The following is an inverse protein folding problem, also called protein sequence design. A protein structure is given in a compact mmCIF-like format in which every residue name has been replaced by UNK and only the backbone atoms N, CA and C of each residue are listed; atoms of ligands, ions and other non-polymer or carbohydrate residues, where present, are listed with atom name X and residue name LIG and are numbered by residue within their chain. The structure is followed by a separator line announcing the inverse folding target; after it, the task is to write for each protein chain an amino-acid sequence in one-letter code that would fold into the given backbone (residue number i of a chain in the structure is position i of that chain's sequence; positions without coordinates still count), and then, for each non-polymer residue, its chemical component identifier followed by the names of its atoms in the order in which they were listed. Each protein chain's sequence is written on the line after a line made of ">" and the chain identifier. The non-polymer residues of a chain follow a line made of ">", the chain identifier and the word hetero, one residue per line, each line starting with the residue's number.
data_IF_699420701543
#
_entry.id   IF_699420701543
#
_cell.length_a   1.000
_cell.length_b   1.000
_cell.length_c   1.000
_cell.angle_alpha   90.00
_cell.angle_beta   90.00
_cell.angle_gamma   90.00
#
_symmetry.space_group_name_H-M   'P 1'
#
loop_
_entity.id
_entity.type
_entity.pdbx_description
1 polymer ?
#
# COMPACT_ATOMS: atom_id res chain seq x y z
N UNK A 1 -21.00 -6.57 22.81
CA UNK A 1 -21.20 -5.59 23.15
C UNK A 1 -21.42 -5.13 23.92
N UNK A 2 -20.29 -4.12 23.27
CA UNK A 2 -19.36 -3.25 24.00
C UNK A 2 -18.96 -2.27 23.83
N UNK A 3 -20.27 -1.37 24.26
CA UNK A 3 -20.29 0.10 24.49
C UNK A 3 -19.05 1.08 24.27
N UNK A 4 -18.34 1.53 23.24
CA UNK A 4 -17.14 2.55 23.31
C UNK A 4 -17.75 4.35 23.76
N UNK A 5 -18.23 4.58 24.58
CA UNK A 5 -18.23 5.93 25.12
C UNK A 5 -17.14 6.87 24.33
N UNK A 6 -18.15 7.64 23.28
CA UNK A 6 -17.43 8.75 22.87
C UNK A 6 -17.67 10.01 23.28
N UNK A 7 -17.05 10.62 24.13
CA UNK A 7 -17.40 11.74 24.44
C UNK A 7 -17.29 13.05 23.50
N UNK A 8 -18.64 13.35 23.19
CA UNK A 8 -18.77 14.65 21.87
C UNK A 8 -18.63 15.49 22.83
N UNK A 9 -17.12 16.70 22.36
CA UNK A 9 -16.88 17.55 22.29
C UNK A 9 -17.04 18.08 21.26
N UNK A 10 -18.23 19.23 21.36
CA UNK A 10 -18.28 20.39 20.00
C UNK A 10 -16.74 20.89 19.71
N UNK A 11 -16.85 20.70 18.44
CA UNK A 11 -15.28 21.51 18.02
C UNK A 11 -15.10 21.79 16.38
N UNK A 12 -14.49 22.26 15.95
CA UNK A 12 -14.26 22.78 14.80
C UNK A 12 -13.75 21.47 14.06
N UNK A 13 -14.77 21.22 12.39
CA UNK A 13 -14.41 20.30 11.89
C UNK A 13 -12.93 20.56 11.47
N UNK A 14 -12.10 19.86 12.20
CA UNK A 14 -10.61 19.71 11.86
C UNK A 14 -10.58 19.43 10.10
N UNK A 15 -10.14 20.31 9.23
CA UNK A 15 -9.60 19.89 8.04
C UNK A 15 -8.12 18.94 8.30
N UNK A 16 -8.20 17.95 7.50
CA UNK A 16 -7.29 16.93 7.56
C UNK A 16 -6.32 17.67 6.16
N UNK A 17 -4.97 18.26 6.84
CA UNK A 17 -4.42 18.07 5.59
C UNK A 17 -3.47 17.33 5.10
N UNK A 18 -2.91 17.14 3.67
CA UNK A 18 -1.28 16.41 3.36
C UNK A 18 -0.56 16.38 4.36
N UNK A 19 -0.32 17.36 5.10
CA UNK A 19 0.85 17.31 5.91
C UNK A 19 0.36 16.38 7.44
N UNK A 20 -1.00 16.96 8.23
CA UNK A 20 -1.64 16.44 9.21
C UNK A 20 -1.63 14.43 8.84
N UNK A 21 -1.64 14.26 7.96
CA UNK A 21 -1.48 12.90 7.30
C UNK A 21 -0.06 11.97 7.30
N UNK A 22 0.58 13.17 6.51
CA UNK A 22 1.79 12.35 6.77
C UNK A 22 2.52 12.07 8.25
N UNK A 23 2.15 13.29 9.53
CA UNK A 23 2.87 13.27 10.61
C UNK A 23 1.73 11.97 11.48
N UNK A 24 0.61 11.80 11.03
CA UNK A 24 -0.22 10.25 11.33
C UNK A 24 0.64 9.10 10.96
N UNK A 25 1.16 9.32 9.97
CA UNK A 25 1.87 7.72 9.34
C UNK A 25 3.27 7.99 10.23
N UNK A 26 3.84 8.93 10.52
CA UNK A 26 4.93 9.05 10.94
C UNK A 26 5.02 8.50 12.54
N UNK A 27 3.53 8.22 12.94
CA UNK A 27 3.25 8.07 14.66
C UNK A 27 2.55 6.84 13.94
N UNK A 28 2.53 5.86 13.57
CA UNK A 28 1.76 4.54 12.80
C UNK A 28 0.04 4.65 12.54
N UNK A 29 -0.22 5.95 13.11
CA UNK A 29 -1.79 6.30 12.76
C UNK A 29 -1.84 6.38 11.35
N UNK A 30 -3.44 5.97 10.60
CA UNK A 30 -3.48 5.97 9.06
C UNK A 30 -5.34 6.41 9.46
N UNK A 31 -5.52 7.23 8.19
CA UNK A 31 -7.25 7.82 8.26
C UNK A 31 -7.71 6.48 7.00
N UNK A 32 -9.22 6.15 7.83
CA UNK A 32 -10.35 5.79 6.89
C UNK A 32 -11.50 6.20 7.00
N UNK A 33 -12.83 5.64 6.23
CA UNK A 33 -13.82 6.40 6.49
C UNK A 33 -14.95 4.67 6.63
N UNK A 34 -16.29 4.83 7.09
CA UNK A 34 -16.78 3.77 7.26
C UNK A 34 -17.79 3.36 5.94
N UNK A 35 -17.65 4.21 4.99
CA UNK A 35 -17.94 4.03 3.48
C UNK A 35 -17.63 5.26 2.18
N UNK A 36 -17.64 5.05 1.60
CA UNK A 36 -17.16 6.02 0.28
C UNK A 36 -18.04 7.04 0.46
N UNK A 37 -19.13 6.89 0.88
CA UNK A 37 -20.44 8.04 0.52
C UNK A 37 -20.12 8.50 2.26
N UNK A 38 -19.71 8.22 3.07
CA UNK A 38 -19.30 8.74 4.51
C UNK A 38 -18.21 10.29 4.54
N UNK A 39 -18.70 11.46 4.80
CA UNK A 39 -17.59 12.16 4.49
C UNK A 39 -16.85 12.01 5.62
N UNK A 40 -17.03 11.10 7.10
CA UNK A 40 -16.36 11.74 8.36
C UNK A 40 -15.16 10.25 8.12
N UNK A 41 -13.59 11.39 8.62
CA UNK A 41 -12.66 10.51 8.28
C UNK A 41 -12.33 9.60 10.05
N UNK A 42 -11.92 8.66 10.28
CA UNK A 42 -11.83 8.34 11.42
C UNK A 42 -10.28 8.02 11.56
N UNK A 43 -9.32 7.88 12.61
CA UNK A 43 -8.18 7.62 12.54
C UNK A 43 -7.97 5.86 13.45
N UNK A 44 -7.21 5.42 12.89
CA UNK A 44 -6.78 3.90 13.22
C UNK A 44 -5.36 3.81 13.72
N UNK A 45 -4.94 3.50 14.90
CA UNK A 45 -4.07 2.69 15.47
C UNK A 45 -4.24 1.24 16.21
N UNK A 46 -3.96 0.42 15.92
CA UNK A 46 -4.41 -1.02 16.21
C UNK A 46 -2.94 -1.59 16.77
N UNK A 47 -3.83 -2.42 17.72
CA UNK A 47 -2.55 -2.73 18.43
C UNK A 47 -2.00 -4.06 17.96
N UNK A 48 -2.55 -4.48 16.73
CA UNK A 48 -1.20 -5.41 16.17
C UNK A 48 -1.73 -4.97 14.61
N UNK A 49 -0.46 -4.93 13.94
CA UNK A 49 -0.24 -4.60 12.71
C UNK A 49 0.23 -5.30 11.90
N UNK A 50 -0.06 -5.35 10.95
CA UNK A 50 -0.09 -6.25 9.78
C UNK A 50 1.16 -5.87 9.13
N UNK A 51 2.43 -6.67 8.74
CA UNK A 51 3.28 -5.71 7.55
C UNK A 51 3.81 -7.22 6.69
N UNK A 52 4.73 -6.60 5.83
CA UNK A 52 4.83 -7.60 4.69
C UNK A 52 6.65 -7.52 4.73
N UNK A 53 7.11 -8.32 5.80
CA UNK A 53 8.61 -8.54 5.84
C UNK A 53 9.00 -8.43 4.35
N UNK A 54 10.03 -7.22 4.15
CA UNK A 54 11.05 -7.60 2.57
C UNK A 54 11.93 -9.04 2.46
N UNK A 55 12.49 -9.00 3.33
CA UNK A 55 13.64 -9.99 3.50
C UNK A 55 12.47 -11.21 3.48
N UNK A 56 11.38 -11.82 3.74
CA UNK A 56 10.73 -12.95 3.93
C UNK A 56 9.46 -13.19 2.96
N UNK A 57 9.29 -11.70 1.75
CA UNK A 57 8.05 -12.08 1.22
C UNK A 57 9.18 -13.25 -0.15
N UNK A 58 8.19 -13.45 -0.75
CA UNK A 58 8.00 -14.45 -1.75
C UNK A 58 7.20 -14.55 -2.76
N UNK A 59 7.46 -14.89 -3.96
CA UNK A 59 6.78 -14.82 -5.30
C UNK A 59 6.82 -16.50 -5.46
N UNK A 60 5.22 -16.79 -5.35
CA UNK A 60 4.61 -18.49 -5.84
C UNK A 60 4.86 -18.71 -7.26
N UNK A 61 5.14 -19.98 -7.14
CA UNK A 61 5.92 -20.92 -8.42
C UNK A 61 4.92 -20.47 -9.46
N UNK A 62 4.06 -19.87 -9.71
CA UNK A 62 2.45 -19.89 -10.56
C UNK A 62 2.79 -18.11 -10.80
N UNK A 63 3.16 -17.50 -10.12
CA UNK A 63 3.11 -16.19 -10.25
C UNK A 63 4.39 -15.83 -10.91
N UNK A 64 5.55 -16.48 -10.78
CA UNK A 64 6.58 -16.21 -11.52
C UNK A 64 6.71 -16.60 -12.76
N UNK A 65 5.58 -17.71 -13.30
CA UNK A 65 5.29 -18.11 -14.67
C UNK A 65 4.68 -16.87 -15.12
N UNK A 66 3.81 -16.60 -14.79
CA UNK A 66 3.02 -15.26 -15.08
C UNK A 66 3.95 -13.90 -15.19
N UNK A 67 4.83 -13.81 -14.06
CA UNK A 67 5.93 -12.46 -14.71
C UNK A 67 6.77 -12.99 -15.76
N UNK A 68 7.42 -13.68 -16.02
CA UNK A 68 8.38 -14.45 -16.72
C UNK A 68 7.17 -14.61 -18.20
N UNK A 69 5.72 -14.62 -18.21
CA UNK A 69 5.51 -14.90 -19.99
C UNK A 69 5.12 -13.23 -20.30
N UNK A 70 5.40 -12.02 -19.49
CA UNK A 70 5.60 -10.95 -19.25
C UNK A 70 4.09 -10.32 -20.53
N UNK A 71 3.09 -11.27 -19.84
CA UNK A 71 1.55 -10.69 -20.70
C UNK A 71 1.08 -9.28 -19.93
N UNK A 72 1.82 -9.08 -18.76
CA UNK A 72 1.55 -7.26 -18.14
C UNK A 72 2.73 -6.95 -18.77
N UNK A 73 2.16 -5.09 -18.87
CA UNK A 73 2.97 -4.06 -19.09
C UNK A 73 2.99 -3.30 -17.39
N UNK A 74 4.19 -3.24 -16.61
CA UNK A 74 4.25 -2.51 -15.52
C UNK A 74 4.57 -1.04 -15.41
N UNK A 75 4.09 -0.05 -14.84
CA UNK A 75 4.40 0.64 -14.82
C UNK A 75 4.66 1.45 -13.48
N UNK A 76 5.19 2.56 -13.27
CA UNK A 76 4.73 3.41 -11.76
C UNK A 76 4.66 5.26 -12.04
N UNK A 77 3.35 5.29 -11.24
CA UNK A 77 3.41 6.89 -11.04
C UNK A 77 3.07 7.61 -12.66
N UNK A 78 2.78 6.66 -13.22
CA UNK A 78 2.01 7.23 -14.65
C UNK A 78 0.26 7.23 -14.37
N UNK A 79 0.23 6.41 -13.64
CA UNK A 79 -1.97 6.58 -13.38
C UNK A 79 -2.14 6.08 -12.27
N UNK A 80 -1.65 7.13 -11.25
CA UNK A 80 -1.98 6.97 -9.94
C UNK A 80 -3.22 7.56 -9.27
N UNK A 81 -4.16 8.48 -10.13
CA UNK A 81 -5.55 8.83 -9.61
C UNK A 81 -6.36 7.20 -10.48
N UNK A 82 -6.21 7.01 -11.57
CA UNK A 82 -6.40 5.98 -11.75
C UNK A 82 -6.51 4.63 -11.11
N UNK A 83 -5.37 4.60 -10.13
CA UNK A 83 -5.36 3.31 -9.15
C UNK A 83 -6.02 3.39 -8.01
N UNK A 84 -6.34 4.77 -7.39
CA UNK A 84 -6.92 5.25 -6.14
C UNK A 84 -8.35 4.85 -6.21
N UNK A 85 -8.64 5.37 -7.89
CA UNK A 85 -10.62 5.32 -8.36
C UNK A 85 -10.40 3.65 -8.51
N UNK A 86 -9.62 3.02 -9.08
CA UNK A 86 -9.65 1.21 -9.40
C UNK A 86 -9.65 0.59 -7.90
N UNK A 87 -9.11 0.73 -6.71
CA UNK A 87 -9.37 0.83 -5.45
C UNK A 87 -10.66 1.47 -4.59
N UNK A 88 -11.29 1.88 -5.04
CA UNK A 88 -12.39 2.32 -4.19
C UNK A 88 -13.49 2.12 -5.07
N UNK A 89 -13.57 0.84 -6.00
CA UNK A 89 -14.44 0.82 -7.18
C UNK A 89 -14.77 -0.68 -5.80
N UNK A 90 -16.46 -1.17 -6.01
CA UNK A 90 -16.91 -1.92 -5.09
C UNK A 90 -16.04 -3.64 -6.14
N UNK A 91 -15.55 -4.64 -5.56
CA UNK A 91 -15.01 -6.00 -5.83
C UNK A 91 -16.12 -7.15 -5.22
N UNK A 92 -15.73 -8.14 -5.77
CA UNK A 92 -16.56 -9.48 -5.64
C UNK A 92 -15.99 -9.57 -3.72
N UNK A 93 -16.50 -9.64 -2.65
CA UNK A 93 -16.67 -9.93 -1.66
C UNK A 93 -16.21 -8.59 -0.71
N UNK A 94 -16.60 -7.18 -1.39
CA UNK A 94 -16.21 -5.97 -0.94
C UNK A 94 -16.97 -4.69 -1.54
N UNK A 95 -18.33 -5.06 -1.19
CA UNK A 95 -19.41 -4.00 -1.36
C UNK A 95 -19.52 -2.66 -1.09
N UNK A 96 -18.28 -2.43 -0.12
CA UNK A 96 -17.89 -1.26 -0.17
C UNK A 96 -16.62 -1.05 0.49
N UNK A 97 -16.02 -0.06 -0.18
CA UNK A 97 -14.97 0.81 -0.52
C UNK A 97 -14.70 1.74 1.33
N UNK A 98 -13.86 1.83 2.05
CA UNK A 98 -13.82 2.98 2.76
C UNK A 98 -13.04 4.29 1.93
N UNK A 99 -12.20 3.94 1.18
CA UNK A 99 -12.31 5.28 0.08
C UNK A 99 -13.28 6.18 -0.25
N UNK A 100 -13.17 7.13 0.50
CA UNK A 100 -14.31 8.02 0.33
C UNK A 100 -13.59 9.51 -0.20
N UNK A 101 -14.37 10.43 -0.85
CA UNK A 101 -14.02 11.69 -1.36
C UNK A 101 -12.53 12.54 -1.30
N UNK A 102 -12.70 12.34 0.38
CA UNK A 102 -11.34 13.38 1.01
C UNK A 102 -10.83 12.78 0.95
N UNK A 103 -10.58 11.55 1.31
CA UNK A 103 -9.66 10.23 1.46
C UNK A 103 -8.70 10.02 0.15
N UNK A 104 -9.58 10.17 -0.65
CA UNK A 104 -9.03 10.00 -2.28
C UNK A 104 -8.54 11.24 -2.38
N UNK A 105 -8.73 12.62 -2.74
CA UNK A 105 -8.29 13.71 -2.70
C UNK A 105 -6.81 14.00 -1.87
N UNK A 106 -6.66 13.86 -0.69
CA UNK A 106 -5.81 13.78 0.02
C UNK A 106 -4.22 12.70 -0.11
N UNK A 107 -4.72 11.42 -0.91
CA UNK A 107 -3.68 10.96 -1.81
C UNK A 107 -3.36 11.20 -2.88
N UNK A 108 -4.19 12.04 -3.94
CA UNK A 108 -3.93 12.59 -5.00
C UNK A 108 -2.89 13.78 -4.40
N UNK A 109 -3.15 14.96 -3.87
CA UNK A 109 -1.95 15.71 -2.92
C UNK A 109 -0.88 15.34 -2.20
N UNK A 110 -0.93 14.40 -1.89
CA UNK A 110 0.23 13.46 -0.90
C UNK A 110 0.93 13.00 -2.59
N UNK A 111 0.29 12.43 -3.68
CA UNK A 111 1.32 11.90 -4.78
C UNK A 111 1.75 13.10 -5.70
N UNK A 112 1.50 14.09 -5.50
CA UNK A 112 1.93 15.56 -6.23
C UNK A 112 2.63 16.25 -5.74
N UNK A 113 2.87 16.01 -3.96
CA UNK A 113 3.75 16.28 -3.46
C UNK A 113 5.25 15.17 -3.09
N UNK A 114 4.58 14.06 -4.42
CA UNK A 114 6.07 13.21 -4.22
C UNK A 114 6.25 12.02 -2.91
N UNK A 115 5.37 12.17 -2.23
CA UNK A 115 4.88 11.15 -0.76
C UNK A 115 4.03 9.92 -0.85
N UNK A 116 3.20 9.99 -1.95
CA UNK A 116 2.23 8.60 -2.40
C UNK A 116 3.09 8.05 -3.66
N UNK A 117 2.81 7.05 -4.16
CA UNK A 117 3.28 6.37 -5.16
C UNK A 117 2.80 5.42 -5.83
N UNK A 118 2.75 5.05 -6.62
CA UNK A 118 1.66 4.42 -7.05
C UNK A 118 2.37 2.26 -7.89
N UNK A 119 1.75 1.55 -8.22
CA UNK A 119 2.56 0.41 -9.48
C UNK A 119 0.93 0.08 -9.82
N UNK A 120 1.10 0.67 -11.13
CA UNK A 120 0.32 0.35 -12.53
C UNK A 120 0.48 -1.21 -13.33
N UNK A 121 -0.63 -2.03 -13.40
CA UNK A 121 -0.20 -3.48 -14.30
C UNK A 121 -1.56 -2.93 -15.42
N UNK A 122 -0.83 -3.01 -16.67
CA UNK A 122 -1.67 -2.88 -17.84
C UNK A 122 -1.69 -4.33 -19.07
N UNK A 123 -2.88 -4.41 -19.39
CA UNK A 123 -3.04 -5.31 -20.78
C UNK A 123 -3.66 -5.33 -21.50
N UNK A 124 -2.96 -4.96 -22.64
CA UNK A 124 -3.88 -4.43 -23.91
C UNK A 124 -4.20 -3.11 -23.80
N UNK A 125 -3.72 -2.67 -23.13
CA UNK A 125 -3.50 -0.88 -23.15
C UNK A 125 -5.05 -0.43 -21.75
N UNK A 126 -5.38 -1.96 -21.35
CA UNK A 126 -6.22 -1.10 -20.31
C UNK A 126 -5.44 -1.21 -18.81
N UNK A 127 -5.86 -0.38 -17.72
CA UNK A 127 -5.60 -0.51 -16.66
C UNK A 127 -6.25 -1.87 -15.98
N UNK A 128 -5.39 -2.82 -15.41
CA UNK A 128 -6.32 -4.47 -15.26
C UNK A 128 -5.96 -4.32 -13.52
N UNK A 129 -4.82 -4.21 -12.80
CA UNK A 129 -4.97 -3.74 -11.64
C UNK A 129 -3.69 -2.92 -11.49
N UNK A 130 -3.55 -2.71 -10.25
CA UNK A 130 -2.42 -1.79 -9.52
C UNK A 130 -2.45 -1.78 -7.80
N UNK A 131 -1.67 -1.00 -7.32
CA UNK A 131 -1.92 -0.32 -5.75
C UNK A 131 -1.59 0.74 -5.43
N UNK A 132 -1.40 1.54 -4.55
CA UNK A 132 -0.78 2.79 -3.97
C UNK A 132 -0.07 2.56 -2.51
N UNK A 133 0.57 3.42 -2.41
CA UNK A 133 0.60 3.79 -1.11
C UNK A 133 1.70 4.78 -0.91
N UNK A 134 1.93 5.10 0.71
CA UNK A 134 2.44 6.58 0.77
C UNK A 134 3.91 5.85 1.32
N UNK A 135 4.81 6.85 1.06
CA UNK A 135 6.20 6.49 1.17
C UNK A 135 6.65 7.35 1.94
N UNK A 136 7.49 7.29 3.39
CA UNK A 136 8.36 8.11 3.95
C UNK A 136 9.89 7.53 4.40
N UNK A 137 10.54 8.47 4.03
CA UNK A 137 11.90 8.05 4.43
C UNK A 137 11.97 6.13 3.96
N UNK A 138 12.87 5.54 4.79
CA UNK A 138 12.49 3.86 4.87
C UNK A 138 10.76 3.27 5.01
N UNK A 139 10.05 4.23 5.03
CA UNK A 139 9.04 3.19 5.54
C UNK A 139 7.79 3.65 4.17
N UNK A 140 7.22 2.52 3.90
CA UNK A 140 6.21 2.22 2.94
C UNK A 140 4.90 1.33 3.62
N UNK A 141 4.15 2.54 3.03
CA UNK A 141 2.49 2.50 3.99
C UNK A 141 1.78 2.00 2.12
N UNK A 142 0.89 0.75 2.52
CA UNK A 142 0.75 -0.08 1.04
C UNK A 142 -0.61 0.41 1.82
N UNK A 143 -1.45 0.97 0.43
CA UNK A 143 -3.18 2.09 1.08
C UNK A 143 -3.94 0.53 1.00
N UNK A 144 -4.18 0.34 -0.64
CA UNK A 144 -4.62 -0.70 -1.65
C UNK A 144 -4.59 -1.10 -2.91
N UNK A 145 -5.37 -1.72 -2.88
CA UNK A 145 -4.65 -2.72 -4.33
C UNK A 145 -6.63 -3.34 -5.27
N UNK A 146 -6.07 -3.19 -6.17
CA UNK A 146 -7.48 -3.83 -7.13
C UNK A 146 -6.65 -4.45 -8.09
N UNK A 147 -7.77 -5.51 -8.80
CA UNK A 147 -7.55 -6.59 -9.65
C UNK A 147 -8.66 -6.49 -10.66
N UNK A 148 -8.30 -6.37 -11.75
CA UNK A 148 -9.67 -6.91 -12.85
C UNK A 148 -9.10 -7.86 -14.00
N UNK A 149 -7.86 -8.39 -13.76
CA UNK A 149 -7.38 -9.41 -13.90
C UNK A 149 -6.94 -10.41 -13.78
N UNK A 150 -6.87 -11.76 -13.75
CA UNK A 150 -5.71 -12.61 -12.94
C UNK A 150 -4.42 -12.55 -12.86
N UNK A 151 -4.42 -12.29 -11.61
CA UNK A 151 -2.82 -12.22 -10.91
C UNK A 151 -2.17 -10.71 -11.27
N UNK A 152 -2.75 -9.78 -11.51
CA UNK A 152 -2.39 -8.59 -11.91
C UNK A 152 -2.25 -7.41 -10.81
N UNK A 153 -3.35 -7.78 -9.41
CA UNK A 153 -2.53 -6.87 -8.36
C UNK A 153 -1.67 -7.74 -7.29
N UNK A 154 -1.08 -9.02 -7.67
CA UNK A 154 0.25 -10.21 -7.14
C UNK A 154 1.28 -9.40 -7.98
N UNK A 155 0.91 -9.84 -9.70
CA UNK A 155 2.34 -9.03 -10.24
C UNK A 155 2.51 -7.35 -9.61
N UNK A 156 1.44 -6.44 -9.09
CA UNK A 156 1.54 -4.99 -8.68
C UNK A 156 2.85 -5.37 -7.56
N UNK A 157 2.43 -5.98 -6.59
CA UNK A 157 2.94 -6.38 -5.41
C UNK A 157 4.59 -6.63 -5.61
N UNK A 158 4.29 -8.15 -6.57
CA UNK A 158 5.96 -8.64 -6.75
C UNK A 158 6.93 -7.14 -7.06
N UNK A 159 6.20 -6.10 -7.73
CA UNK A 159 7.24 -5.19 -8.39
C UNK A 159 7.45 -3.81 -7.32
N UNK A 160 6.49 -3.84 -6.48
CA UNK A 160 6.62 -2.95 -5.37
C UNK A 160 7.45 -3.57 -4.70
N UNK A 161 7.47 -5.03 -4.01
CA UNK A 161 8.54 -5.19 -2.93
C UNK A 161 9.94 -5.31 -3.86
N UNK A 162 9.93 -5.33 -4.89
CA UNK A 162 11.41 -5.28 -5.71
C UNK A 162 11.86 -3.93 -5.50
N UNK A 163 11.01 -3.05 -6.11
CA UNK A 163 11.54 -1.26 -5.66
C UNK A 163 11.95 -1.13 -4.20
N UNK A 164 10.87 -1.63 -3.30
CA UNK A 164 11.18 -1.48 -2.31
C UNK A 164 12.46 -1.56 -1.41
N UNK A 165 13.12 -3.06 -2.07
CA UNK A 165 14.45 -3.75 -1.78
C UNK A 165 14.87 -3.26 -2.44
N UNK A 166 15.40 -2.95 -3.60
CA UNK A 166 16.42 -2.57 -4.07
C UNK A 166 16.31 -0.43 -3.58
N UNK A 167 15.09 0.36 -3.07
CA UNK A 167 14.96 1.43 -3.01
C UNK A 167 15.55 1.72 -1.44
N UNK A 168 15.93 0.81 -0.57
CA UNK A 168 16.53 0.94 0.24
C UNK A 168 15.29 0.94 1.39
N UNK A 169 14.39 0.75 1.66
CA UNK A 169 12.95 0.68 2.45
C UNK A 169 13.56 -0.50 3.13
N UNK A 170 13.16 -0.47 5.11
CA UNK A 170 13.32 -1.13 5.80
C UNK A 170 11.95 -1.50 6.08
N UNK A 171 10.64 -1.20 6.00
CA UNK A 171 9.41 -1.28 6.56
C UNK A 171 8.24 -1.42 5.39
N UNK A 172 7.84 -2.05 4.89
CA UNK A 172 6.20 -2.46 4.19
C UNK A 172 4.94 -3.03 4.86
N UNK A 173 4.63 -1.30 5.69
CA UNK A 173 3.40 -1.55 6.38
C UNK A 173 2.21 -1.96 5.59
N UNK A 174 1.46 -2.85 5.81
CA UNK A 174 0.08 -3.37 5.51
C UNK A 174 -1.10 -3.35 6.12
N UNK A 175 -1.38 -2.15 6.86
CA UNK A 175 -2.05 -2.24 7.93
C UNK A 175 -2.70 -3.36 8.89
N UNK A 176 -3.44 -4.15 8.24
CA UNK A 176 -4.34 -5.16 8.64
C UNK A 176 -3.64 -6.68 7.44
N UNK A 177 -3.59 -8.09 8.52
CA UNK A 177 -3.37 -9.10 7.68
C UNK A 177 -4.29 -9.32 7.03
N UNK A 178 -4.06 -9.58 5.83
CA UNK A 178 -5.35 -10.77 5.27
C UNK A 178 -4.58 -12.01 4.78
N UNK A 179 -5.73 -13.16 4.09
CA UNK A 179 -5.37 -14.05 3.64
C UNK A 179 -4.73 -14.19 2.03
N UNK A 180 -4.90 -13.04 1.74
CA UNK A 180 -4.00 -12.90 0.18
C UNK A 180 -2.63 -12.06 0.82
N UNK A 181 -2.18 -12.06 1.64
CA UNK A 181 -1.05 -11.41 2.11
C UNK A 181 0.18 -12.18 2.76
N UNK A 182 -0.62 -13.09 3.42
CA UNK A 182 -0.34 -14.53 4.21
C UNK A 182 0.39 -15.07 3.05
N UNK A 183 0.33 -15.43 2.23
CA UNK A 183 0.82 -16.20 1.28
C UNK A 183 1.87 -15.58 0.30
N UNK A 184 2.28 -14.28 0.59
CA UNK A 184 3.32 -13.47 0.42
C UNK A 184 4.80 -13.67 1.46
N UNK A 185 4.08 -14.05 2.44
CA UNK A 185 5.03 -14.19 3.74
C UNK A 185 4.39 -12.46 4.81
N UNK A 186 3.34 -12.01 4.48
CA UNK A 186 2.69 -11.28 5.35
C UNK A 186 2.75 -11.56 7.02
N UNK A 187 2.78 -10.80 8.04
CA UNK A 187 2.79 -11.49 9.15
C UNK A 187 2.22 -10.36 9.81
N UNK A 188 1.23 -10.38 11.20
CA UNK A 188 1.11 -9.41 12.45
C UNK A 188 2.15 -9.06 13.21
N UNK A 189 1.94 -8.01 14.11
CA UNK A 189 2.85 -7.97 15.12
C UNK A 189 2.30 -6.77 15.81
N UNK A 190 3.31 -6.99 17.10
CA UNK A 190 2.58 -6.36 18.28
C UNK A 190 2.91 -4.95 18.00
N UNK A 191 1.85 -3.66 18.50
CA UNK A 191 2.11 -2.61 18.59
C UNK A 191 3.94 -1.68 18.75
N UNK A 192 3.56 -2.45 19.64
CA UNK A 192 5.25 -1.87 19.88
C UNK A 192 6.49 -2.14 19.14
N UNK A 193 6.95 -3.42 18.70
CA UNK A 193 7.33 -3.58 17.87
C UNK A 193 7.60 -2.90 16.72
N UNK A 194 6.27 -2.96 15.80
CA UNK A 194 5.67 -2.50 14.73
C UNK A 194 6.33 -0.51 14.83
N UNK A 195 5.83 -0.13 16.27
CA UNK A 195 6.59 1.67 16.50
C UNK A 195 8.21 1.14 16.36
N UNK A 196 8.80 0.44 17.20
CA UNK A 196 10.37 0.25 16.69
C UNK A 196 10.78 0.25 15.41
N UNK A 197 10.14 -0.75 14.22
CA UNK A 197 10.39 -0.50 12.86
C UNK A 197 10.39 0.34 11.73
N UNK A 198 9.26 1.16 12.74
CA UNK A 198 8.73 2.13 12.32
C UNK A 198 9.97 3.50 12.01
N UNK A 199 9.98 3.73 13.39
CA UNK A 199 10.98 4.44 13.79
C UNK A 199 12.22 4.48 13.52
N UNK A 200 13.10 3.34 13.31
CA UNK A 200 13.77 2.60 12.52
C UNK A 200 13.74 3.10 10.77
N UNK A 201 12.61 2.82 10.51
CA UNK A 201 12.51 3.05 8.98
C UNK A 201 12.85 4.07 8.78
N UNK A 202 12.11 5.11 9.39
CA UNK A 202 11.73 6.66 9.01
C UNK A 202 13.22 7.39 9.51
N UNK A 203 14.29 6.43 9.94
CA UNK A 203 15.83 7.26 10.15
C UNK A 203 16.71 6.85 9.08
N UNK A 204 16.22 6.36 7.97
CA UNK A 204 17.01 5.52 7.25
C UNK A 204 16.39 6.34 5.71
N UNK A 205 17.31 6.84 4.52
CA UNK A 205 16.61 7.73 3.59
C UNK A 205 16.38 6.21 2.50
N UNK A 206 15.38 6.49 1.63
CA UNK A 206 15.41 5.41 0.73
C UNK A 206 14.78 6.35 -0.51
N UNK A 207 14.30 5.86 -1.28
CA UNK A 207 14.04 6.26 -3.13
C UNK A 207 12.91 5.00 -3.71
N UNK A 208 11.94 5.72 -3.83
CA UNK A 208 11.13 4.51 -4.37
C UNK A 208 11.15 4.27 -6.38
N UNK A 209 12.35 5.23 -6.59
CA UNK A 209 13.27 5.12 -8.00
C UNK A 209 14.38 4.59 -8.36
N UNK A 210 14.69 3.40 -7.62
CA UNK A 210 15.89 2.75 -7.80
C UNK A 210 16.23 2.44 -9.04
N UNK A 211 17.44 2.51 -9.28
CA UNK A 211 18.00 2.07 -10.45
C UNK A 211 17.94 0.68 -10.43
N UNK A 212 17.61 0.39 -12.08
CA UNK A 212 17.70 -1.51 -12.26
C UNK A 212 16.42 -2.07 -11.43
N UNK A 213 15.02 -1.58 -11.51
CA UNK A 213 13.74 -1.94 -11.07
C UNK A 213 13.14 -1.94 -12.21
N UNK A 214 12.20 -2.68 -11.79
CA UNK A 214 10.68 -2.63 -13.28
C UNK A 214 10.54 -3.33 -14.20
N UNK A 215 11.66 -4.41 -14.24
CA UNK A 215 11.40 -5.18 -15.51
C UNK A 215 11.17 -6.73 -15.03
N UNK A 216 10.46 -7.88 -15.56
CA UNK A 216 10.27 -9.00 -15.06
C UNK A 216 11.29 -9.54 -14.82
N UNK A 217 12.60 -9.29 -15.38
CA UNK A 217 13.68 -10.54 -15.30
C UNK A 217 14.90 -9.42 -13.88
N UNK A 218 14.43 -8.29 -13.97
CA UNK A 218 15.00 -8.12 -12.50
C UNK A 218 14.46 -8.50 -11.41
N UNK A 219 12.80 -8.43 -11.22
CA UNK A 219 12.26 -8.75 -10.06
C UNK A 219 12.43 -10.96 -9.94
N UNK A 220 12.41 -11.48 -11.55
CA UNK A 220 12.72 -12.68 -11.46
C UNK A 220 13.85 -13.33 -10.73
N UNK A 221 15.08 -11.87 -11.09
CA UNK A 221 16.53 -12.23 -10.65
C UNK A 221 16.26 -11.79 -9.09
N UNK A 222 16.20 -10.76 -8.96
CA UNK A 222 15.70 -11.12 -7.04
C UNK A 222 15.76 -11.97 -6.48
N UNK A 223 14.12 -12.69 -6.97
CA UNK A 223 13.75 -13.17 -5.90
C UNK A 223 13.77 -15.01 -6.14
N UNK A 224 14.60 -15.02 -7.34
CA UNK A 224 15.07 -16.33 -7.65
C UNK A 224 16.34 -17.33 -6.30
N UNK A 225 16.44 -16.50 -6.00
CA UNK A 225 17.71 -16.38 -5.04
C UNK A 225 17.16 -17.14 -3.44
N UNK A 226 15.71 -16.68 -3.12
CA UNK A 226 15.35 -16.70 -1.82
C UNK A 226 14.23 -17.73 -1.78
N UNK A 227 14.73 -19.09 -2.46
CA UNK A 227 13.54 -20.29 -2.33
C UNK A 227 14.83 -21.92 -1.61
#
# INVERSE_FOLDING_TARGET
>A
MVEAKMARRGGKTLTITPELLLKAYASGIFPMAESADDPQIFWVDPTERGILPLEAFHIPRSLRKVIRRSAFTVTVDTGFAAVVDGCAEPAPGRDKTWINRQIRDLYIALYREGFAHSVEVWQDGALVGGLYGVSINGAFFGESMFSRATDASKVALAFLCERLMRGGYLLLDTQFITSHLERFGAIEIERDEYQHRLQEALGVAATFYPAGAGTSESVLQLFSQTS
#
